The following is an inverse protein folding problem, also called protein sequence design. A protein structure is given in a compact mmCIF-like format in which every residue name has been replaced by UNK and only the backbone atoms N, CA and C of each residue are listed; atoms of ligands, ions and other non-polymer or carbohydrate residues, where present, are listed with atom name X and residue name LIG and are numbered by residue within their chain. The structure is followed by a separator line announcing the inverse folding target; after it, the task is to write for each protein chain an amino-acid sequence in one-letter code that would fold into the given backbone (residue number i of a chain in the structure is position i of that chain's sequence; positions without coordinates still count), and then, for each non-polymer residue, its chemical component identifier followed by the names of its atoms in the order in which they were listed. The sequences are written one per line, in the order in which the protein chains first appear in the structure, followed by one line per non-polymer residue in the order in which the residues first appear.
data_IF_399196171955
#
_entry.id   IF_399196171955
#
_cell.length_a   1.000
_cell.length_b   1.000
_cell.length_c   1.000
_cell.angle_alpha   90.00
_cell.angle_beta   90.00
_cell.angle_gamma   90.00
#
_symmetry.space_group_name_H-M   'P 1'
#
loop_
_entity.id
_entity.type
_entity.pdbx_description
1 polymer ?
#
# COMPACT_ATOMS: atom_id res chain seq x y z
N UNK A 1 24.87 8.73 -14.07
CA UNK A 1 24.13 7.61 -13.97
C UNK A 1 22.84 7.63 -13.52
N UNK A 2 21.69 7.79 -14.22
CA UNK A 2 20.11 7.45 -13.71
C UNK A 2 20.11 6.11 -13.97
N UNK A 3 20.04 5.75 -12.11
CA UNK A 3 19.77 3.84 -12.13
C UNK A 3 17.88 4.01 -12.25
N UNK A 4 17.72 3.87 -13.80
CA UNK A 4 15.97 3.22 -14.08
C UNK A 4 16.33 1.60 -13.34
N UNK A 5 15.50 1.90 -12.32
CA UNK A 5 14.79 0.51 -11.39
C UNK A 5 14.04 0.07 -12.00
N UNK A 6 14.29 -1.16 -13.12
CA UNK A 6 13.49 -1.73 -13.81
C UNK A 6 12.02 -2.15 -12.79
N UNK A 7 10.74 -1.85 -13.05
CA UNK A 7 9.46 -2.26 -11.98
C UNK A 7 10.16 -3.66 -12.10
N UNK A 8 10.12 -4.42 -10.92
CA UNK A 8 10.35 -5.60 -10.39
C UNK A 8 8.98 -6.11 -11.37
N UNK A 9 9.55 -7.12 -12.33
CA UNK A 9 8.51 -7.62 -13.12
C UNK A 9 8.15 -8.60 -12.11
N UNK A 10 6.94 -8.08 -11.51
CA UNK A 10 6.76 -9.45 -10.75
C UNK A 10 6.48 -10.27 -11.44
N UNK A 11 6.94 -11.34 -11.65
CA UNK A 11 6.42 -12.78 -13.19
C UNK A 11 5.23 -13.15 -11.83
N UNK A 12 4.22 -12.85 -12.69
CA UNK A 12 3.07 -13.57 -12.37
C UNK A 12 3.02 -14.79 -12.38
N UNK A 13 3.89 -15.74 -11.52
CA UNK A 13 4.08 -17.12 -11.97
C UNK A 13 2.87 -17.97 -11.29
N UNK A 14 2.19 -16.77 -10.66
CA UNK A 14 0.58 -17.66 -10.16
C UNK A 14 0.24 -15.87 -9.97
N UNK A 15 -1.12 -16.28 -9.98
CA UNK A 15 -2.29 -14.96 -10.06
C UNK A 15 -2.28 -14.93 -8.51
N UNK A 16 -1.66 -14.73 -7.33
CA UNK A 16 -1.80 -15.02 -6.21
C UNK A 16 -0.65 -14.27 -5.88
N UNK A 17 -0.65 -13.59 -5.05
CA UNK A 17 0.37 -12.75 -3.83
C UNK A 17 0.80 -13.32 -2.63
N UNK A 18 1.55 -13.16 -2.03
CA UNK A 18 2.68 -14.11 -0.98
C UNK A 18 1.97 -13.13 -0.03
N UNK A 19 1.41 -14.21 1.08
CA UNK A 19 0.50 -13.77 2.18
C UNK A 19 0.91 -12.18 2.99
N UNK A 20 2.64 -12.13 2.83
CA UNK A 20 2.98 -10.55 4.02
C UNK A 20 3.30 -10.03 2.58
N UNK A 21 2.02 -9.54 1.57
CA UNK A 21 2.21 -9.03 0.60
C UNK A 21 0.99 -7.85 1.32
N UNK A 22 1.64 -6.05 0.67
CA UNK A 22 0.75 -5.03 1.37
C UNK A 22 0.77 -4.01 0.55
N UNK A 23 -0.83 -3.41 0.46
CA UNK A 23 -1.54 -2.55 -0.39
C UNK A 23 -1.80 -1.41 0.11
N UNK A 24 -1.41 -0.50 -1.29
CA UNK A 24 -2.27 0.81 -0.49
C UNK A 24 -3.57 0.67 -1.39
N UNK A 25 -4.70 0.92 -0.63
CA UNK A 25 -6.13 0.75 -1.45
C UNK A 25 -6.49 2.45 -0.84
N UNK A 26 -6.92 3.09 -2.38
CA UNK A 26 -7.61 4.84 -1.95
C UNK A 26 -8.94 4.41 -2.31
N UNK A 27 -9.48 6.08 -2.67
CA UNK A 27 -11.18 5.68 -2.35
C UNK A 27 -11.80 5.79 -3.75
N UNK A 28 -10.92 5.29 -4.78
CA UNK A 28 -11.51 5.23 -6.10
C UNK A 28 -11.33 3.74 -6.34
N UNK A 29 -11.31 3.02 -5.73
CA UNK A 29 -10.59 1.78 -5.19
C UNK A 29 -9.35 1.36 -5.95
N UNK A 30 -8.91 1.71 -6.47
CA UNK A 30 -7.20 1.47 -7.21
C UNK A 30 -6.51 0.98 -6.14
N UNK A 31 -5.76 -0.28 -6.40
CA UNK A 31 -5.25 -1.05 -5.66
C UNK A 31 -3.30 -0.88 -6.05
N UNK A 32 -2.41 -0.48 -5.38
CA UNK A 32 -0.89 -0.03 -5.81
C UNK A 32 -0.54 -0.95 -4.71
N UNK A 33 1.04 -1.57 -5.16
CA UNK A 33 1.77 -2.15 -3.94
C UNK A 33 2.02 -1.28 -2.79
N UNK A 34 2.19 -1.71 -1.42
CA UNK A 34 2.97 -0.77 -0.66
C UNK A 34 4.52 -0.85 -0.59
N UNK A 35 4.74 -0.05 -1.49
CA UNK A 35 6.22 0.72 -1.31
C UNK A 35 6.42 1.96 -1.67
N UNK A 36 7.70 2.32 -0.92
CA UNK A 36 8.13 3.27 -0.59
C UNK A 36 8.05 4.57 -1.57
N UNK A 37 8.60 4.35 -3.01
CA UNK A 37 8.60 4.85 -4.25
C UNK A 37 7.29 5.36 -4.58
N UNK A 38 6.22 4.56 -4.51
CA UNK A 38 4.26 4.23 -4.94
C UNK A 38 3.73 5.32 -4.00
N UNK A 39 3.94 4.85 -2.42
CA UNK A 39 3.49 5.89 -1.84
C UNK A 39 3.98 7.54 -1.67
N UNK A 40 5.62 7.60 -1.70
CA UNK A 40 6.01 8.77 -2.15
C UNK A 40 4.71 9.64 -3.18
N UNK A 41 5.48 8.74 -4.10
CA UNK A 41 4.63 9.39 -5.60
C UNK A 41 2.63 9.89 -5.96
N UNK A 42 2.28 8.54 -5.00
CA UNK A 42 1.05 8.76 -4.58
C UNK A 42 0.83 10.48 -3.95
N UNK A 43 1.05 10.45 -2.91
CA UNK A 43 1.41 11.69 -1.78
C UNK A 43 1.34 13.01 -2.81
N UNK A 44 2.19 12.74 -3.27
CA UNK A 44 3.02 14.01 -4.46
C UNK A 44 2.04 14.49 -5.64
N UNK A 45 0.91 13.26 -6.21
CA UNK A 45 -0.05 13.15 -7.14
C UNK A 45 -1.18 13.99 -6.08
N UNK A 46 -1.34 13.78 -5.04
CA UNK A 46 -2.65 14.09 -3.95
C UNK A 46 -1.76 15.92 -3.78
N UNK A 47 -0.73 16.38 -4.05
CA UNK A 47 -0.55 17.81 -4.16
C UNK A 47 -0.02 17.59 -2.22
N UNK A 48 0.35 16.84 -1.63
CA UNK A 48 1.00 17.10 -0.44
C UNK A 48 2.39 17.10 -0.17
N UNK A 49 2.45 18.21 -0.02
CA UNK A 49 4.33 18.95 0.24
C UNK A 49 4.28 18.53 1.68
N UNK A 50 4.03 18.99 2.61
CA UNK A 50 3.98 18.77 3.91
C UNK A 50 3.69 17.76 4.64
N UNK A 51 4.78 16.75 4.82
CA UNK A 51 4.73 15.49 5.11
C UNK A 51 4.34 15.15 6.86
N UNK A 52 4.47 16.68 7.47
CA UNK A 52 4.47 16.60 8.99
C UNK A 52 2.68 16.99 9.24
N UNK A 53 2.00 17.12 8.17
CA UNK A 53 0.49 17.50 8.01
C UNK A 53 -0.51 16.16 8.06
N UNK A 54 0.17 14.77 7.75
CA UNK A 54 -0.20 13.73 7.48
C UNK A 54 -0.22 12.94 8.92
N UNK A 55 -1.69 12.55 9.15
CA UNK A 55 -1.90 11.34 10.20
C UNK A 55 -2.18 10.17 9.51
N UNK A 56 -0.88 9.38 9.97
CA UNK A 56 -1.71 7.72 10.15
C UNK A 56 -2.05 6.78 11.20
N UNK A 57 -3.08 6.72 10.87
CA UNK A 57 -4.29 5.60 11.86
C UNK A 57 -4.06 4.40 11.52
N UNK A 58 -4.03 3.46 12.87
CA UNK A 58 -3.88 1.63 12.39
C UNK A 58 -5.12 1.14 12.55
N UNK A 59 -5.31 0.58 12.17
CA UNK A 59 -7.23 0.06 12.44
C UNK A 59 -6.74 -1.40 11.63
N UNK A 60 -6.80 -2.14 13.17
CA UNK A 60 -6.84 -4.31 13.37
C UNK A 60 -8.76 -4.34 13.31
N UNK A 61 -8.66 -5.16 11.81
CA UNK A 61 -9.59 -5.14 11.30
C UNK A 61 -9.34 -7.05 11.78
N UNK A 62 -10.03 -7.63 13.02
CA UNK A 62 -10.03 -8.64 13.17
C UNK A 62 -11.42 -9.52 12.69
N UNK A 63 -11.38 -10.75 11.76
CA UNK A 63 -13.06 -11.58 11.26
C UNK A 63 -13.26 -12.68 12.55
N UNK A 64 -14.24 -11.94 13.04
CA UNK A 64 -14.96 -12.66 14.31
C UNK A 64 -15.34 -13.98 14.03
N UNK A 65 -14.81 -14.65 12.85
CA UNK A 65 -15.43 -16.09 12.99
C UNK A 65 -13.85 -16.83 12.38
N UNK A 66 -13.69 -17.79 12.74
CA UNK A 66 -12.53 -18.50 13.48
C UNK A 66 -11.57 -19.28 12.03
N UNK A 67 -11.25 -18.14 11.27
CA UNK A 67 -10.13 -18.55 10.63
C UNK A 67 -10.31 -16.79 9.54
N UNK A 68 -9.78 -16.01 10.32
CA UNK A 68 -9.60 -14.89 9.76
C UNK A 68 -8.22 -14.18 9.28
N UNK A 69 -8.16 -13.54 8.20
CA UNK A 69 -6.93 -13.53 8.07
C UNK A 69 -6.44 -11.89 8.59
N UNK A 70 -5.33 -11.89 9.25
CA UNK A 70 -4.90 -10.53 9.59
C UNK A 70 -4.49 -9.45 8.35
N UNK A 71 -5.48 -8.77 8.11
CA UNK A 71 -5.42 -7.16 7.50
C UNK A 71 -4.33 -6.49 8.21
N UNK A 72 -3.19 -6.38 8.54
CA UNK A 72 -2.30 -6.11 9.41
C UNK A 72 -2.60 -4.41 9.68
N UNK A 73 -2.65 -4.17 8.96
CA UNK A 73 -2.82 -2.64 8.45
C UNK A 73 -3.50 -1.70 7.71
N UNK A 74 -4.05 -0.55 7.77
CA UNK A 74 -4.73 0.41 6.64
C UNK A 74 -4.29 1.37 7.47
N UNK A 75 -3.50 2.21 6.76
CA UNK A 75 -3.11 3.62 6.85
C UNK A 75 -4.05 4.60 6.27
N UNK A 76 -5.44 5.09 6.89
CA UNK A 76 -5.66 5.95 6.22
C UNK A 76 -5.15 7.59 6.77
N UNK A 77 -4.72 8.31 5.47
CA UNK A 77 -3.90 9.56 5.33
C UNK A 77 -5.06 10.46 5.64
N UNK A 78 -5.25 11.26 6.37
CA UNK A 78 -5.76 12.36 6.03
C UNK A 78 -5.25 13.64 5.91
#
# INVERSE_FOLDING_TARGET
MNREVPPENLILENDFVKETASFIICDDLSVLPNVLVTSVNLLQKLGIKDMNALEEQTVDIRKRERKGYHISQISRFL
#
